data_IF_656625498830
#
_entry.id   IF_656625498830
#
_cell.length_a   1.000
_cell.length_b   1.000
_cell.length_c   1.000
_cell.angle_alpha   90.00
_cell.angle_beta   90.00
_cell.angle_gamma   90.00
#
_symmetry.space_group_name_H-M   'P 1'
#
loop_
_entity.id
_entity.type
_entity.pdbx_description
1 polymer ?
#
# COMPACT_ATOMS: atom_id res chain seq x y z
N UNK A 1 -9.99 16.50 -6.35
CA UNK A 1 -11.25 16.68 -6.04
C UNK A 1 -12.09 16.56 -6.91
N UNK A 2 -11.97 15.70 -8.32
CA UNK A 2 -12.93 15.79 -9.59
C UNK A 2 -13.76 14.45 -9.97
N UNK A 3 -13.13 13.13 -8.76
CA UNK A 3 -13.41 12.12 -8.94
C UNK A 3 -14.54 11.94 -7.70
N UNK A 4 -16.02 11.15 -7.76
CA UNK A 4 -16.84 10.60 -7.14
C UNK A 4 -16.33 9.34 -5.97
N UNK A 5 -16.72 8.98 -5.06
CA UNK A 5 -15.84 8.41 -3.72
C UNK A 5 -16.12 7.01 -4.72
N UNK A 6 -17.08 6.52 -5.66
CA UNK A 6 -17.45 5.41 -6.61
C UNK A 6 -16.13 4.99 -7.62
N UNK A 7 -16.08 6.17 -8.38
CA UNK A 7 -14.76 6.26 -9.39
C UNK A 7 -13.32 6.01 -8.89
N UNK A 8 -13.37 6.81 -7.58
CA UNK A 8 -12.04 6.23 -6.96
C UNK A 8 -11.63 5.00 -6.54
N UNK A 9 -13.12 4.41 -5.54
CA UNK A 9 -12.77 2.98 -5.63
C UNK A 9 -12.65 2.07 -6.42
N UNK A 10 -13.35 2.43 -7.94
CA UNK A 10 -13.11 1.37 -8.89
C UNK A 10 -11.53 1.96 -9.53
N UNK A 11 -11.10 3.00 -9.86
CA UNK A 11 -9.91 3.25 -10.21
C UNK A 11 -9.14 2.35 -9.42
N UNK A 12 -8.76 2.65 -7.77
CA UNK A 12 -7.67 1.48 -6.60
C UNK A 12 -8.17 0.38 -7.28
N UNK A 13 -8.96 -0.60 -7.60
CA UNK A 13 -9.45 -1.74 -7.70
C UNK A 13 -8.84 -2.03 -8.81
N UNK A 14 -9.32 -1.38 -10.01
CA UNK A 14 -8.42 -1.59 -11.26
C UNK A 14 -6.92 -1.96 -11.28
N UNK A 15 -6.08 -0.95 -10.16
CA UNK A 15 -4.80 -0.22 -10.61
C UNK A 15 -4.50 -1.79 -9.74
N UNK A 16 -4.90 -1.85 -8.55
CA UNK A 16 -4.48 -3.26 -8.11
C UNK A 16 -4.39 -4.41 -8.41
N UNK A 17 -5.32 -4.78 -9.23
CA UNK A 17 -5.93 -5.49 -10.08
C UNK A 17 -4.79 -5.87 -11.43
N UNK A 18 -4.29 -4.66 -12.11
CA UNK A 18 -2.92 -4.41 -13.39
C UNK A 18 -1.46 -5.47 -12.47
N UNK A 19 -1.50 -4.35 -10.89
CA UNK A 19 -0.33 -4.91 -10.12
C UNK A 19 0.18 -6.11 -9.72
N UNK A 20 -1.12 -6.85 -8.97
CA UNK A 20 -1.14 -8.34 -8.64
C UNK A 20 -1.13 -9.38 -10.12
N UNK A 21 -1.77 -8.81 -11.29
CA UNK A 21 -1.73 -9.52 -12.59
C UNK A 21 -0.53 -9.55 -13.13
N UNK A 22 0.37 -8.15 -13.01
CA UNK A 22 1.99 -8.47 -13.57
C UNK A 22 3.08 -8.66 -12.71
N UNK A 23 2.33 -9.10 -11.55
CA UNK A 23 3.63 -9.69 -10.35
C UNK A 23 4.07 -11.06 -11.37
N UNK A 24 5.34 -11.38 -11.38
CA UNK A 24 6.30 -12.21 -11.47
C UNK A 24 5.15 -13.61 -11.23
N UNK A 25 5.43 -14.69 -11.85
CA UNK A 25 5.34 -16.38 -11.44
C UNK A 25 5.93 -16.93 -10.05
N UNK A 26 7.00 -16.70 -10.11
CA UNK A 26 8.12 -16.64 -8.77
C UNK A 26 7.73 -15.65 -7.51
N UNK A 27 7.07 -14.74 -7.81
CA UNK A 27 6.88 -13.42 -6.59
C UNK A 27 6.11 -13.51 -5.52
N UNK A 28 6.12 -12.86 -4.58
CA UNK A 28 5.63 -13.12 -3.48
C UNK A 28 4.84 -12.15 -2.98
N UNK A 29 3.41 -11.76 -2.87
CA UNK A 29 2.81 -10.40 -2.46
C UNK A 29 2.00 -10.89 -1.35
N UNK A 30 1.37 -9.51 -0.87
CA UNK A 30 -0.15 -9.63 0.16
C UNK A 30 -0.65 -7.88 0.04
N UNK A 31 -1.81 -7.94 0.01
CA UNK A 31 -2.61 -6.80 0.19
C UNK A 31 -2.65 -6.51 2.13
N UNK A 32 -2.95 -4.85 1.94
CA UNK A 32 -2.81 -4.56 3.27
C UNK A 32 -3.78 -3.64 3.13
N UNK A 33 -4.98 -3.60 3.57
CA UNK A 33 -6.25 -2.53 3.49
C UNK A 33 -5.90 -2.02 5.30
N UNK A 34 -6.32 -0.32 4.74
CA UNK A 34 -6.28 -0.07 6.07
C UNK A 34 -7.26 1.42 5.97
N UNK A 35 -7.86 1.98 7.06
CA UNK A 35 -8.92 2.67 7.05
C UNK A 35 -8.54 3.35 8.73
N UNK A 36 -9.32 3.70 9.83
CA UNK A 36 -8.93 3.98 11.04
C UNK A 36 -7.96 2.54 11.32
N UNK A 37 -8.36 1.28 11.05
CA UNK A 37 -7.31 -0.47 11.23
C UNK A 37 -6.81 -0.55 10.00
N UNK A 38 -5.41 -1.04 10.41
CA UNK A 38 -4.51 -1.77 9.68
C UNK A 38 -5.05 -3.59 9.40
N UNK A 39 -5.68 -4.23 8.10
CA UNK A 39 -5.83 -5.32 7.80
C UNK A 39 -4.92 -5.60 7.07
N UNK A 40 -4.00 -6.70 7.05
CA UNK A 40 -3.01 -7.48 6.05
C UNK A 40 -4.21 -8.58 5.77
N UNK A 41 -4.61 -8.84 4.22
CA UNK A 41 -5.28 -10.04 3.76
C UNK A 41 -4.91 -11.70 4.30
N UNK A 42 -4.15 -11.36 4.42
CA UNK A 42 -2.96 -13.13 4.80
C UNK A 42 -2.07 -12.25 6.19
N UNK A 43 -1.40 -13.01 7.00
CA UNK A 43 -0.72 -13.07 8.10
C UNK A 43 0.66 -12.85 7.67
N UNK A 44 1.08 -13.36 6.20
CA UNK A 44 2.57 -13.16 5.95
C UNK A 44 2.28 -12.77 4.23
N UNK A 45 3.36 -13.16 3.66
CA UNK A 45 3.35 -12.98 2.22
C UNK A 45 3.43 -14.23 1.49
N UNK A 46 2.60 -14.37 0.59
CA UNK A 46 2.01 -15.62 -0.17
C UNK A 46 2.35 -15.76 -2.02
N UNK A 47 2.54 -16.64 -1.78
CA UNK A 47 3.25 -16.93 -3.64
C UNK A 47 1.84 -16.54 -4.59
N UNK A 48 2.16 -16.06 -5.65
CA UNK A 48 1.52 -15.64 -7.00
C UNK A 48 1.13 -16.36 -7.45
N UNK A 49 0.73 -17.41 -7.42
CA UNK A 49 -0.20 -18.54 -7.68
C UNK A 49 -1.22 -18.24 -8.46
N UNK A 50 -2.57 -18.79 -8.91
CA UNK A 50 -3.41 -17.95 -10.02
C UNK A 50 -4.49 -18.03 -8.56
N UNK A 51 -4.22 -18.99 -7.71
CA UNK A 51 -5.50 -19.19 -7.26
C UNK A 51 -5.06 -18.16 -5.80
N UNK A 52 -4.22 -17.55 -5.24
CA UNK A 52 -3.92 -16.44 -4.34
C UNK A 52 -4.02 -15.24 -5.60
N UNK A 53 -3.94 -14.37 -6.44
CA UNK A 53 -4.17 -13.78 -6.72
C UNK A 53 -5.60 -13.34 -7.41
N UNK A 54 -6.69 -14.76 -7.13
CA UNK A 54 -8.34 -14.82 -7.55
C UNK A 54 -8.17 -14.52 -6.09
N UNK A 55 -8.25 -15.14 -5.06
CA UNK A 55 -8.57 -14.65 -3.73
C UNK A 55 -7.94 -13.49 -2.95
N UNK A 56 -6.77 -12.68 -3.52
CA UNK A 56 -7.03 -11.24 -3.42
C UNK A 56 -7.72 -10.64 -4.20
N UNK A 57 -7.82 -10.03 -5.19
CA UNK A 57 -9.12 -9.52 -6.20
C UNK A 57 -10.38 -9.56 -5.78
N UNK A 58 -11.03 -10.96 -4.92
CA UNK A 58 -12.01 -11.06 -4.72
C UNK A 58 -12.48 -10.22 -3.59
N UNK A 59 -10.90 -9.81 -2.61
CA UNK A 59 -10.94 -9.63 -1.42
C UNK A 59 -10.93 -7.89 -2.08
N UNK A 60 -10.04 -7.19 -2.38
CA UNK A 60 -10.26 -6.14 -3.02
C UNK A 60 -11.70 -5.39 -4.01
N UNK A 61 -12.20 -6.24 -4.23
CA UNK A 61 -13.66 -6.23 -4.94
C UNK A 61 -14.71 -6.02 -3.91
N UNK A 62 -14.19 -6.38 -2.78
CA UNK A 62 -15.76 -6.64 -1.91
C UNK A 62 -15.17 -5.80 -0.76
N UNK A 63 -14.80 -4.36 -0.85
CA UNK A 63 -14.41 -3.57 0.20
C UNK A 63 -15.42 -2.19 -0.06
N UNK A 64 -15.68 -2.09 0.90
CA UNK A 64 -16.68 -0.42 1.21
C UNK A 64 -15.62 0.08 1.37
N UNK A 65 -15.53 2.17 0.71
CA UNK A 65 -14.94 2.78 0.97
C UNK A 65 -15.40 3.34 2.65
N UNK A 66 -13.97 3.78 3.47
CA UNK A 66 -14.18 4.31 4.44
C UNK A 66 -13.59 5.52 4.69
N UNK A 67 -13.98 6.71 5.40
CA UNK A 67 -13.38 7.90 5.81
C UNK A 67 -12.53 8.58 6.62
N UNK A 68 -11.79 7.23 7.20
CA UNK A 68 -10.37 7.35 7.87
C UNK A 68 -9.08 6.18 7.81
N UNK A 69 -7.69 7.39 7.57
CA UNK A 69 -7.15 7.11 6.78
C UNK A 69 -5.56 7.36 8.10
N UNK A 70 -5.70 5.57 8.58
CA UNK A 70 -4.30 5.30 9.55
C UNK A 70 -3.22 4.79 8.24
N UNK A 71 -2.64 6.26 7.49
CA UNK A 71 -1.43 5.75 6.62
C UNK A 71 -0.39 5.96 7.46
N UNK A 72 0.08 5.98 8.33
CA UNK A 72 1.36 5.81 8.90
C UNK A 72 1.75 4.78 9.14
N UNK A 73 0.31 3.65 10.27
CA UNK A 73 0.02 2.82 10.56
C UNK A 73 0.44 1.60 9.50
N UNK A 74 -0.09 1.82 8.72
CA UNK A 74 -0.27 1.18 7.39
C UNK A 74 0.95 0.76 6.72
N UNK A 75 1.88 1.75 6.74
CA UNK A 75 3.38 1.92 5.98
C UNK A 75 4.37 1.26 6.54
N UNK A 76 4.09 0.98 7.90
CA UNK A 76 4.83 0.63 9.42
C UNK A 76 5.03 -1.09 9.43
N UNK A 77 3.60 -1.43 9.05
CA UNK A 77 2.89 -2.93 8.47
C UNK A 77 3.75 -3.47 7.13
N UNK A 78 3.80 -2.69 6.23
CA UNK A 78 4.40 -3.10 5.10
C UNK A 78 5.35 -3.21 4.83
N UNK A 79 6.26 -2.19 5.52
CA UNK A 79 7.72 -2.25 5.25
C UNK A 79 7.88 -3.54 6.97
N UNK A 80 7.58 -3.50 7.44
CA UNK A 80 8.17 -4.50 8.42
C UNK A 80 7.49 -6.35 7.75
N UNK A 81 6.49 -6.21 6.79
CA UNK A 81 6.33 -7.59 6.08
C UNK A 81 7.09 -8.18 5.80
N UNK A 82 7.16 -9.24 5.49
CA UNK A 82 7.85 -11.03 5.20
C UNK A 82 7.13 -12.07 6.13
N UNK A 83 9.03 -13.02 5.91
CA UNK A 83 8.14 -13.99 6.48
C UNK A 83 7.94 -14.28 8.09
N UNK A 84 6.55 -15.53 7.83
CA UNK A 84 5.88 -15.41 9.21
C UNK A 84 6.51 -16.44 9.58
N UNK A 85 6.60 -17.07 11.01
CA UNK A 85 7.18 -18.32 11.92
C UNK A 85 6.28 -19.66 10.93
N UNK A 86 6.94 -20.67 10.39
CA UNK A 86 6.74 -21.45 9.60
C UNK A 86 6.29 -21.78 8.33
N UNK A 87 6.27 -20.41 7.55
CA UNK A 87 6.24 -20.21 6.08
C UNK A 87 7.42 -20.50 5.92
N UNK A 88 7.24 -21.51 5.30
CA UNK A 88 8.49 -22.51 4.01
C UNK A 88 8.68 -20.96 2.87
N UNK A 89 10.21 -21.09 2.65
CA UNK A 89 10.45 -20.21 1.35
C UNK A 89 9.60 -18.89 1.49
N UNK A 90 9.39 -18.35 2.18
CA UNK A 90 8.67 -16.51 2.32
C UNK A 90 9.67 -16.21 1.87
N UNK A 91 10.33 -14.95 1.65
CA UNK A 91 11.03 -14.04 1.53
C UNK A 91 10.84 -13.57 2.70
N UNK A 92 11.98 -13.04 3.50
CA UNK A 92 12.57 -12.15 4.75
C UNK A 92 12.27 -11.22 4.96
N UNK A 93 11.99 -10.54 4.25
CA UNK A 93 11.17 -9.19 3.70
C UNK A 93 10.91 -8.68 2.41
N UNK A 94 10.04 -7.81 2.64
CA UNK A 94 9.74 -7.31 1.11
C UNK A 94 10.59 -6.73 0.42
N UNK A 95 10.30 -6.52 -1.08
CA UNK A 95 10.80 -5.52 -1.46
C UNK A 95 10.88 -4.62 -2.58
N UNK A 96 9.26 -3.90 -2.64
CA UNK A 96 8.38 -3.38 -3.23
C UNK A 96 7.26 -2.82 -2.00
N UNK A 97 6.71 -1.55 -1.85
CA UNK A 97 5.32 -1.63 -1.15
C UNK A 97 4.75 -0.69 -2.18
N UNK A 98 3.77 -0.66 -3.04
CA UNK A 98 2.88 -0.45 -3.50
C UNK A 98 1.99 0.74 -3.07
N UNK A 99 2.16 1.79 -2.47
CA UNK A 99 1.13 2.74 -2.12
C UNK A 99 -0.64 3.16 -2.98
N UNK A 100 -1.18 2.87 -2.32
CA UNK A 100 -2.46 3.77 -3.17
C UNK A 100 -3.42 4.36 -2.03
N UNK A 101 -3.62 5.85 -2.25
CA UNK A 101 -4.09 7.05 -1.48
C UNK A 101 -4.98 7.87 -2.01
N UNK A 102 -5.85 7.92 -1.25
CA UNK A 102 -6.84 9.26 -2.18
C UNK A 102 -7.08 10.81 -1.47
N UNK A 103 -6.30 10.22 0.21
CA UNK A 103 -6.27 11.08 1.17
C UNK A 103 -5.68 11.69 2.49
N UNK A 104 -5.48 12.28 2.91
CA UNK A 104 -5.10 13.28 4.26
C UNK A 104 -4.95 11.94 5.31
N UNK A 105 -4.21 11.67 5.78
CA UNK A 105 -4.06 10.76 7.04
C UNK A 105 -4.80 11.82 7.97
N UNK A 106 -5.84 11.02 8.48
CA UNK A 106 -6.79 11.05 9.59
C UNK A 106 -7.10 10.38 11.05
N UNK A 107 -6.36 9.22 10.69
CA UNK A 107 -6.32 8.37 12.08
C UNK A 107 -4.55 7.68 12.25
N UNK A 108 -5.20 7.09 13.06
CA UNK A 108 -3.51 6.03 13.63
C UNK A 108 -2.72 6.86 14.12
N UNK A 109 -1.37 6.45 14.86
CA UNK A 109 -0.77 6.96 15.84
C UNK A 109 0.18 8.36 15.41
N UNK A 110 0.18 8.24 13.62
CA UNK A 110 0.54 9.61 13.26
C UNK A 110 -0.05 10.22 12.34
N UNK A 111 -0.51 11.05 12.08
CA UNK A 111 -1.12 11.37 11.10
C UNK A 111 -0.47 13.67 10.77
N UNK A 112 0.59 13.38 11.19
CA UNK A 112 1.73 14.84 10.24
C UNK A 112 2.39 14.21 9.47
N UNK A 113 1.93 14.72 8.27
CA UNK A 113 2.45 14.10 6.95
C UNK A 113 4.49 14.61 6.80
N UNK A 114 4.66 15.61 7.36
CA UNK A 114 6.34 15.44 7.57
C UNK A 114 6.78 14.52 8.81
N UNK A 115 6.10 14.58 9.88
CA UNK A 115 6.18 13.09 10.67
C UNK A 115 5.94 11.88 9.85
N UNK A 116 4.93 11.49 9.31
CA UNK A 116 5.07 10.37 8.99
C UNK A 116 6.00 9.90 7.28
N UNK A 117 6.45 11.26 7.24
CA UNK A 117 7.34 10.95 5.83
C UNK A 117 9.34 10.32 6.75
N UNK A 118 9.39 11.34 7.66
CA UNK A 118 10.56 10.84 8.66
C UNK A 118 10.27 9.81 9.05
N UNK A 119 8.91 9.32 9.68
CA UNK A 119 9.14 7.78 10.39
C UNK A 119 9.48 6.74 9.37
N UNK A 120 8.66 6.69 8.21
CA UNK A 120 9.01 5.92 7.24
C UNK A 120 10.24 5.61 6.48
N UNK A 121 10.74 6.60 5.90
CA UNK A 121 12.37 6.67 5.54
C UNK A 121 13.02 6.70 6.68
N UNK A 122 13.48 6.77 8.27
CA UNK A 122 14.41 6.46 9.24
C UNK A 122 13.95 4.69 9.21
N UNK A 123 13.17 4.24 8.86
CA UNK A 123 12.40 3.01 9.34
C UNK A 123 13.06 1.59 7.81
N UNK A 124 13.40 2.59 6.74
CA UNK A 124 13.20 2.20 5.48
C UNK A 124 14.99 2.02 4.99
N UNK A 125 15.77 2.97 6.01
CA UNK A 125 17.20 3.55 5.76
C UNK A 125 18.13 1.77 5.44
N UNK A 126 17.51 0.94 6.11
CA UNK A 126 18.45 -0.03 6.05
C UNK A 126 17.66 -1.19 5.32
N UNK A 127 16.67 -1.25 5.46
CA UNK A 127 15.90 -2.31 4.27
C UNK A 127 15.99 -1.88 2.94
N UNK A 128 15.91 -0.69 2.82
CA UNK A 128 15.71 -0.50 1.26
C UNK A 128 15.05 -0.48 0.32
N UNK A 129 13.84 -0.71 0.48
CA UNK A 129 12.43 -1.23 0.03
C UNK A 129 11.66 0.01 -0.51
N UNK A 130 11.86 -0.29 -2.19
CA UNK A 130 10.82 0.66 -2.76
C UNK A 130 10.11 0.98 -2.33
N UNK A 131 9.22 1.84 -2.13
CA UNK A 131 8.02 2.41 -1.60
C UNK A 131 7.41 3.58 -2.99
N UNK A 132 6.68 2.90 -3.70
CA UNK A 132 6.22 3.50 -4.96
C UNK A 132 4.66 3.95 -4.17
N UNK A 133 3.86 5.08 -4.48
CA UNK A 133 3.17 5.62 -4.48
C UNK A 133 1.87 5.95 -5.81
N UNK A 134 0.71 6.04 -5.59
CA UNK A 134 -0.26 6.16 -6.67
C UNK A 134 -1.60 7.41 -5.84
N UNK A 135 -1.50 8.14 -6.28
CA UNK A 135 -2.91 9.39 -6.03
C UNK A 135 -3.61 9.06 -6.57
N UNK A 136 -4.64 8.92 -6.11
CA UNK A 136 -6.67 8.47 -6.39
C UNK A 136 -6.44 10.41 -6.20
N UNK A 137 -6.89 10.76 -7.18
CA UNK A 137 -7.29 12.43 -7.52
C UNK A 137 -6.98 13.12 -6.51
N UNK A 138 -5.82 13.31 -5.50
CA UNK A 138 -4.82 13.15 -4.81
C UNK A 138 -4.33 15.21 -5.59
N UNK A 139 -4.94 15.72 -5.06
CA UNK A 139 -4.58 17.60 -4.89
C UNK A 139 -4.15 18.29 -3.54
N UNK A 140 -2.92 19.30 -3.88
CA UNK A 140 -2.67 19.69 -2.64
C UNK A 140 -1.68 18.95 -1.74
N UNK A 141 -1.70 18.88 -0.58
CA UNK A 141 -1.44 18.62 0.59
C UNK A 141 -1.18 16.85 0.61
N UNK A 142 -2.41 16.24 0.02
CA UNK A 142 -1.89 14.62 0.10
C UNK A 142 -1.07 14.35 -1.03
N UNK A 143 -0.94 14.71 -2.11
CA UNK A 143 -0.48 15.03 -3.32
C UNK A 143 1.10 14.54 -2.75
N UNK A 144 1.57 15.61 -2.05
CA UNK A 144 2.87 16.24 -1.00
C UNK A 144 3.18 15.15 -0.67
N UNK A 145 2.26 14.75 0.31
CA UNK A 145 2.70 13.83 0.92
C UNK A 145 2.98 12.22 0.25
N UNK A 146 2.84 11.86 -0.77
CA UNK A 146 2.85 10.87 -1.68
C UNK A 146 3.80 10.88 -2.65
N UNK A 147 4.52 12.12 -2.97
CA UNK A 147 5.24 12.47 -3.79
C UNK A 147 6.52 12.59 -2.46
N UNK A 148 6.68 12.74 -1.36
CA UNK A 148 7.51 12.68 -0.46
C UNK A 148 8.23 11.47 -0.05
N UNK A 149 6.81 10.98 0.32
CA UNK A 149 7.04 9.27 0.96
C UNK A 149 7.67 8.65 -0.62
N UNK A 150 7.18 8.62 -1.62
CA UNK A 150 8.31 7.61 -2.73
C UNK A 150 9.24 8.41 -3.26
N UNK A 151 9.67 9.53 -3.40
CA UNK A 151 10.98 10.41 -3.56
C UNK A 151 12.32 9.96 -2.16
N UNK A 152 11.51 9.80 -1.02
CA UNK A 152 12.48 9.79 0.48
C UNK A 152 12.71 7.89 0.47
N UNK A 153 12.20 7.24 -0.31
CA UNK A 153 12.17 5.50 -0.15
C UNK A 153 12.31 5.35 -1.52
N UNK A 154 13.12 5.81 -2.10
CA UNK A 154 13.61 4.99 -3.69
C UNK A 154 12.42 4.86 -4.64
N UNK A 155 11.15 4.96 -4.75
CA UNK A 155 10.14 4.83 -5.59
C UNK A 155 10.07 6.59 -6.29
N UNK A 156 8.68 5.54 -7.23
CA UNK A 156 8.26 6.56 -8.07
C UNK A 156 6.71 7.12 -7.70
N UNK A 157 6.44 8.67 -7.45
CA UNK A 157 4.66 8.39 -7.84
C UNK A 157 4.10 8.58 -9.16
N UNK A 158 2.70 8.35 -9.01
CA UNK A 158 1.88 8.05 -10.27
C UNK A 158 0.94 8.62 -9.89
N UNK A 159 0.34 10.08 -10.67
CA UNK A 159 -1.12 10.22 -10.46
C UNK A 159 -2.36 9.56 -11.27
N UNK A 160 -3.24 8.95 -10.95
CA UNK A 160 -4.39 8.24 -11.56
C UNK A 160 -5.61 9.25 -10.92
N UNK A 161 -5.87 9.74 -12.63
CA UNK A 161 -7.34 10.42 -13.14
C UNK A 161 -8.23 10.07 -13.33
#
# INVERSE_FOLDING_TARGET
STLDGKTRILTAQEELQRAISALPDDGWFNVIFYNDQVRPWRQGLVPATADNRFAALQKIFSIDPERRTALNDALEVAVDFGNQPGSRNAPEQVEQVLLLSDGKPTAGRIVSSAEIVMNITNRNVLRRIRIDTLGIDSDDSPEQLLLDLARNNFGKYYKLR
#
